data_IF_128718204057
#
_entry.id   IF_128718204057
#
_cell.length_a   1.000
_cell.length_b   1.000
_cell.length_c   1.000
_cell.angle_alpha   90.00
_cell.angle_beta   90.00
_cell.angle_gamma   90.00
#
_symmetry.space_group_name_H-M   'P 1'
#
loop_
_entity.id
_entity.type
_entity.pdbx_description
1 polymer ?
#
# COMPACT_ATOMS: atom_id res chain seq x y z
N UNK A 1 -4.47 10.85 -15.71
CA UNK A 1 -4.41 9.67 -15.41
C UNK A 1 -5.51 9.18 -14.32
N UNK A 2 -6.47 8.07 -14.36
CA UNK A 2 -6.97 7.72 -13.20
C UNK A 2 -6.09 6.70 -12.26
N UNK A 3 -6.14 7.31 -10.84
CA UNK A 3 -5.29 6.20 -9.88
C UNK A 3 -6.07 4.64 -10.03
N UNK A 4 -5.19 3.91 -10.26
CA UNK A 4 -5.53 2.69 -10.55
C UNK A 4 -5.46 1.48 -9.16
N UNK A 5 -5.83 0.48 -9.07
CA UNK A 5 -5.86 -0.08 -7.78
C UNK A 5 -4.15 -0.49 -7.46
N UNK A 6 -3.59 -0.75 -8.39
CA UNK A 6 -2.21 -1.24 -8.16
C UNK A 6 -1.30 0.63 -7.85
N UNK A 7 -1.67 1.92 -8.17
CA UNK A 7 -1.06 2.92 -7.51
C UNK A 7 -1.56 3.34 -5.96
N UNK A 8 -2.85 2.57 -5.93
CA UNK A 8 -3.12 2.67 -4.14
C UNK A 8 -2.26 1.72 -3.51
N UNK A 9 -2.68 0.56 -3.98
CA UNK A 9 -1.46 -0.90 -3.37
C UNK A 9 -0.24 -0.25 -3.00
N UNK A 10 0.38 0.09 -4.33
CA UNK A 10 2.23 0.84 -4.14
C UNK A 10 2.38 2.05 -3.35
N UNK A 11 0.84 3.09 -3.33
CA UNK A 11 1.17 4.11 -1.87
C UNK A 11 0.97 3.11 -0.95
N UNK A 12 -0.21 2.57 -0.59
CA UNK A 12 -0.21 1.90 0.94
C UNK A 12 0.85 1.02 1.34
N UNK A 13 1.80 0.49 0.72
CA UNK A 13 2.93 -0.40 1.12
C UNK A 13 3.90 0.33 1.05
N UNK A 14 4.26 1.71 0.52
CA UNK A 14 5.04 2.73 0.93
C UNK A 14 5.24 3.34 1.94
N UNK A 15 3.69 3.94 2.25
CA UNK A 15 3.54 4.50 3.50
C UNK A 15 3.90 3.34 4.79
N UNK A 16 3.39 1.93 4.53
CA UNK A 16 3.63 0.60 5.63
C UNK A 16 5.25 0.54 5.85
N UNK A 17 5.82 1.11 5.04
CA UNK A 17 7.25 1.02 5.33
C UNK A 17 8.02 0.94 6.50
N UNK A 18 7.77 2.26 7.18
CA UNK A 18 8.09 2.55 8.03
C UNK A 18 7.21 2.33 9.36
N UNK A 19 5.85 1.50 9.28
CA UNK A 19 4.82 1.53 10.31
C UNK A 19 3.78 2.85 10.11
N UNK A 20 2.76 2.60 9.84
CA UNK A 20 1.60 3.64 9.65
C UNK A 20 0.55 3.76 10.48
N UNK A 21 -0.47 4.34 11.09
CA UNK A 21 -1.57 4.44 11.70
C UNK A 21 -2.67 4.17 10.00
N UNK A 22 -3.71 3.64 10.72
CA UNK A 22 -4.99 3.75 9.65
C UNK A 22 -5.29 5.33 9.17
N UNK A 23 -5.05 6.22 9.93
CA UNK A 23 -5.37 7.44 9.43
C UNK A 23 -4.34 8.07 8.90
N UNK A 24 -3.13 7.87 8.84
CA UNK A 24 -1.88 8.70 8.41
C UNK A 24 -1.97 7.80 6.74
N UNK A 25 -2.56 6.38 6.53
CA UNK A 25 -2.69 6.08 5.51
C UNK A 25 -4.26 6.60 4.65
N UNK A 26 -4.97 6.59 4.89
CA UNK A 26 -6.20 7.59 4.63
C UNK A 26 -5.56 8.92 4.15
N UNK A 27 -4.77 9.27 4.64
CA UNK A 27 -4.22 10.61 4.35
C UNK A 27 -3.18 11.09 3.56
N UNK A 28 -2.13 10.12 3.66
CA UNK A 28 -0.87 10.03 2.65
C UNK A 28 -1.53 9.54 1.53
N UNK A 29 -2.74 8.53 1.21
CA UNK A 29 -2.50 7.89 0.19
C UNK A 29 -4.00 8.89 -0.41
N UNK A 30 -4.33 9.33 -0.01
CA UNK A 30 -5.58 10.42 -0.20
C UNK A 30 -7.05 9.18 -0.64
N UNK A 31 -7.02 8.69 0.52
CA UNK A 31 -8.33 7.55 0.72
C UNK A 31 -9.41 7.75 1.42
N UNK A 32 -10.50 7.86 0.92
CA UNK A 32 -11.50 8.05 2.30
C UNK A 32 -11.08 6.53 3.60
N UNK A 33 -11.81 6.70 4.62
CA UNK A 33 -12.00 5.38 5.62
C UNK A 33 -11.90 4.22 5.27
N UNK A 34 -13.17 4.12 4.51
CA UNK A 34 -14.05 2.74 3.78
C UNK A 34 -12.91 2.47 2.43
N UNK A 35 -12.37 3.01 1.76
CA UNK A 35 -11.76 2.78 1.23
C UNK A 35 -10.35 1.79 1.75
N UNK A 36 -9.86 2.87 2.69
CA UNK A 36 -8.50 2.45 3.19
C UNK A 36 -8.56 1.13 3.79
N UNK A 37 -9.95 1.02 5.04
CA UNK A 37 -10.05 -0.46 5.45
C UNK A 37 -10.58 -1.81 4.25
N UNK A 38 -10.78 -1.71 3.10
CA UNK A 38 -10.63 -2.84 2.54
C UNK A 38 -9.80 -2.84 1.47
N UNK A 39 -8.38 -2.10 1.74
CA UNK A 39 -7.43 -2.02 0.97
C UNK A 39 -6.25 -2.91 2.29
N UNK A 40 -6.26 -2.14 3.05
CA UNK A 40 -6.03 -3.09 4.44
C UNK A 40 -6.12 -4.38 5.12
N UNK A 41 -7.57 -4.75 4.89
CA UNK A 41 -7.93 -5.63 5.29
C UNK A 41 -7.09 -6.80 4.17
N UNK A 42 -7.68 -6.40 2.46
CA UNK A 42 -6.98 -7.71 1.63
C UNK A 42 -5.80 -7.70 1.53
N UNK A 43 -4.66 -6.85 2.21
CA UNK A 43 -3.30 -6.57 2.05
C UNK A 43 -2.93 -7.31 2.92
N UNK A 44 -3.77 -7.51 4.38
CA UNK A 44 -3.26 -7.99 5.62
C UNK A 44 -3.84 -9.79 5.31
N UNK A 45 -4.87 -9.42 4.95
CA UNK A 45 -5.07 -11.09 4.82
C UNK A 45 -4.30 -11.87 3.59
N UNK A 46 -3.62 -11.27 2.75
CA UNK A 46 -2.51 -11.59 1.47
C UNK A 46 -0.87 -11.71 2.39
N UNK A 47 -1.03 -11.48 3.81
CA UNK A 47 0.42 -11.15 4.14
C UNK A 47 1.13 -10.34 4.07
N UNK A 48 0.70 -9.22 3.07
CA UNK A 48 1.87 -7.72 2.53
C UNK A 48 1.67 -6.84 3.66
N UNK A 49 0.75 -6.74 4.59
CA UNK A 49 1.23 -6.21 5.43
C UNK A 49 1.06 -6.86 6.93
N UNK A 50 1.08 -6.11 8.21
CA UNK A 50 1.00 -6.86 9.21
C UNK A 50 0.42 -5.71 10.08
N UNK A 51 -0.39 -6.17 11.06
CA UNK A 51 -0.64 -5.28 11.78
C UNK A 51 -1.07 -5.29 13.48
N UNK A 52 0.10 -4.23 14.14
CA UNK A 52 0.44 -4.46 14.75
C UNK A 52 0.17 -3.58 16.30
N UNK A 53 -0.80 -4.00 16.80
CA UNK A 53 -1.97 -2.82 16.98
C UNK A 53 -3.13 -1.79 16.07
N UNK A 54 -2.24 -0.69 16.76
CA UNK A 54 -2.47 0.59 15.60
C UNK A 54 -2.10 1.04 14.29
N UNK A 55 -0.95 0.43 14.78
CA UNK A 55 0.03 0.18 12.92
C UNK A 55 -0.12 -0.82 12.12
N UNK A 56 0.55 -0.30 10.54
CA UNK A 56 0.64 -1.17 9.94
C UNK A 56 1.78 -1.33 9.50
N UNK A 57 2.80 -2.39 9.18
CA UNK A 57 4.06 -2.29 9.04
C UNK A 57 3.74 -3.26 7.93
N UNK A 58 4.89 -2.92 6.87
CA UNK A 58 5.46 -3.70 6.06
C UNK A 58 5.73 -4.96 5.87
N UNK A 59 5.16 -6.44 5.20
CA UNK A 59 6.22 -7.88 5.33
C UNK A 59 7.20 -7.81 4.56
N UNK A 60 8.12 -8.65 4.21
CA UNK A 60 9.04 -9.09 3.28
C UNK A 60 8.04 -9.46 1.95
N UNK A 61 7.40 -9.71 1.75
CA UNK A 61 6.17 -10.27 1.07
C UNK A 61 5.49 -8.93 0.32
N UNK A 62 5.09 -8.15 1.31
CA UNK A 62 4.45 -6.63 0.53
C UNK A 62 5.99 -6.03 0.22
N UNK A 63 7.04 -5.94 0.80
CA UNK A 63 7.96 -5.16 0.18
C UNK A 63 8.70 -5.88 -1.10
N UNK A 64 9.01 -7.34 -1.69
CA UNK A 64 8.68 -7.77 -2.97
C UNK A 64 7.64 -7.29 -3.48
N UNK A 65 6.67 -7.12 -3.60
CA UNK A 65 4.90 -6.62 -4.35
C UNK A 65 5.97 -4.97 -4.29
N UNK A 66 5.96 -4.39 -3.71
CA UNK A 66 6.29 -2.77 -3.85
C UNK A 66 7.33 -2.76 -4.86
N UNK A 67 8.33 -3.31 -4.70
CA UNK A 67 9.30 -3.61 -5.88
C UNK A 67 9.36 -3.51 -7.02
N UNK A 68 8.27 -5.12 -6.78
CA UNK A 68 7.91 -5.31 -8.31
C UNK A 68 6.77 -3.83 -9.20
N UNK A 69 6.08 -3.25 -7.95
CA UNK A 69 5.26 -2.41 -8.57
C UNK A 69 5.93 -1.38 -9.38
N UNK A 70 7.68 -0.75 -8.40
CA UNK A 70 8.07 0.34 -8.89
C UNK A 70 8.64 0.15 -10.29
N UNK A 71 9.10 -1.30 -10.27
CA UNK A 71 9.94 -1.54 -10.94
C UNK A 71 8.89 -1.37 -12.45
N UNK A 72 7.76 -1.99 -12.48
CA UNK A 72 6.59 -1.92 -13.65
C UNK A 72 6.03 -0.42 -13.72
N UNK A 73 6.13 0.19 -12.64
CA UNK A 73 6.02 1.93 -13.14
C UNK A 73 7.20 2.61 -13.99
N UNK A 74 8.37 2.08 -13.78
CA UNK A 74 9.37 2.44 -14.57
C UNK A 74 9.04 2.19 -16.02
N UNK A 75 8.44 1.01 -16.12
CA UNK A 75 8.59 0.74 -17.65
C UNK A 75 7.53 1.13 -18.24
N UNK A 76 6.16 1.66 -17.51
CA UNK A 76 5.44 2.43 -18.15
C UNK A 76 5.47 3.91 -18.24
N UNK A 77 6.68 4.52 -17.90
CA UNK A 77 6.97 6.07 -18.60
C UNK A 77 7.85 5.88 -19.34
N UNK A 78 8.06 4.47 -19.98
CA UNK A 78 8.87 4.78 -21.07
C UNK A 78 8.24 3.99 -22.18
N UNK A 79 7.00 4.59 -22.47
CA UNK A 79 6.29 4.86 -23.68
C UNK A 79 5.62 6.28 -24.36
#
# INVERSE_FOLDING_TARGET
MKRGRFDIIGSILLICKNGAKKTEIVYKANLNFKNAEVYLKWLNDREMIMKEGRFFNITPKGSELLSNLQSASEFMDLK
#
